data_IF_645079314664
#
_entry.id   IF_645079314664
#
_cell.length_a   1.000
_cell.length_b   1.000
_cell.length_c   1.000
_cell.angle_alpha   90.00
_cell.angle_beta   90.00
_cell.angle_gamma   90.00
#
_symmetry.space_group_name_H-M   'P 1'
#
loop_
_entity.id
_entity.type
_entity.pdbx_description
1 polymer ?
#
# COMPACT_ATOMS: atom_id res chain seq x y z
N UNK A 1 -5.05 -3.88 4.51
CA UNK A 1 -6.05 -2.70 3.67
C UNK A 1 -6.71 -3.72 2.20
N UNK A 2 -7.77 -3.63 2.05
CA UNK A 2 -8.62 -4.02 0.83
C UNK A 2 -8.72 -2.70 -0.20
N UNK A 3 -8.17 -2.60 -1.11
CA UNK A 3 -8.49 -1.25 -2.25
C UNK A 3 -9.32 -1.39 -3.28
N UNK A 4 -10.05 -2.33 -2.82
CA UNK A 4 -11.20 -2.55 -3.78
C UNK A 4 -12.04 -1.33 -4.15
N UNK A 5 -12.07 -0.68 -5.65
CA UNK A 5 -12.48 0.85 -6.02
C UNK A 5 -14.46 -0.08 -5.39
N UNK A 6 -15.09 -0.89 -6.17
CA UNK A 6 -15.97 -1.35 -6.08
C UNK A 6 -16.56 -2.09 -4.53
N UNK A 7 -15.73 -1.93 -3.46
CA UNK A 7 -16.61 -2.42 -2.35
C UNK A 7 -17.83 -1.76 -2.05
N UNK A 8 -18.42 -2.39 -1.70
CA UNK A 8 -20.05 -2.00 -1.59
C UNK A 8 -20.67 -2.91 -0.06
N UNK A 9 -21.64 -2.18 -0.02
CA UNK A 9 -22.39 -2.99 1.66
C UNK A 9 -22.49 -4.73 1.52
N UNK A 10 -22.48 -5.05 -0.08
CA UNK A 10 -22.10 -6.55 -0.12
C UNK A 10 -20.87 -7.03 0.33
N UNK A 11 -20.24 -6.24 0.23
CA UNK A 11 -18.44 -6.62 0.19
C UNK A 11 -17.89 -6.67 2.06
N UNK A 12 -18.40 -4.92 2.49
CA UNK A 12 -18.59 -5.29 4.08
C UNK A 12 -19.40 -6.32 4.80
N UNK A 13 -20.55 -7.13 3.80
CA UNK A 13 -21.04 -8.01 4.79
C UNK A 13 -21.01 -9.57 4.60
N UNK A 14 -19.68 -9.54 3.42
CA UNK A 14 -19.25 -10.53 3.29
C UNK A 14 -17.72 -10.47 4.70
N UNK A 15 -17.09 -9.59 4.56
CA UNK A 15 -15.90 -9.13 5.48
C UNK A 15 -16.70 -9.43 7.16
N UNK A 16 -17.55 -8.67 7.46
CA UNK A 16 -17.79 -8.69 8.50
C UNK A 16 -18.46 -10.20 9.16
N UNK A 17 -19.22 -11.47 8.04
CA UNK A 17 -19.00 -12.69 8.25
C UNK A 17 -17.94 -13.45 8.73
N UNK A 18 -16.74 -13.12 7.54
CA UNK A 18 -15.43 -13.41 8.29
C UNK A 18 -14.81 -13.53 9.31
N UNK A 19 -14.83 -12.13 9.89
CA UNK A 19 -14.55 -11.62 11.29
C UNK A 19 -15.11 -12.51 12.36
N UNK A 20 -16.45 -12.39 12.26
CA UNK A 20 -16.93 -13.09 13.14
C UNK A 20 -16.98 -14.61 13.24
N UNK A 21 -16.39 -15.39 12.30
CA UNK A 21 -16.56 -16.77 12.14
C UNK A 21 -14.99 -17.12 12.13
N UNK A 22 -14.39 -16.16 12.37
CA UNK A 22 -12.86 -16.41 12.88
C UNK A 22 -12.13 -16.75 11.58
N UNK A 23 -12.55 -16.65 10.48
CA UNK A 23 -11.85 -16.83 8.84
C UNK A 23 -11.15 -15.83 8.79
N UNK A 24 -11.31 -14.51 9.51
CA UNK A 24 -10.25 -13.76 8.98
C UNK A 24 -9.90 -13.07 10.21
N UNK A 25 -8.64 -12.90 10.98
CA UNK A 25 -7.65 -13.24 11.52
C UNK A 25 -7.00 -11.28 11.84
N UNK A 26 -7.75 -10.68 10.96
CA UNK A 26 -6.53 -9.31 10.49
C UNK A 26 -7.89 -8.04 11.00
N UNK A 27 -6.78 -7.31 11.20
CA UNK A 27 -7.48 -6.00 11.05
C UNK A 27 -7.96 -5.17 9.22
N UNK A 28 -8.75 -4.77 8.83
CA UNK A 28 -9.16 -4.49 7.79
C UNK A 28 -9.41 -3.11 7.61
N UNK A 29 -8.63 -2.55 6.98
CA UNK A 29 -9.56 -0.95 6.45
C UNK A 29 -9.83 -0.99 4.93
N UNK A 30 -10.83 -1.43 4.50
CA UNK A 30 -11.74 -1.48 3.65
C UNK A 30 -11.74 0.02 2.86
N UNK A 31 -11.43 -0.06 1.76
CA UNK A 31 -11.28 1.15 0.90
C UNK A 31 -12.58 0.86 0.29
N UNK A 32 -13.23 1.70 -0.93
CA UNK A 32 -14.66 1.69 -1.42
C UNK A 32 -15.11 3.04 -2.39
N UNK A 33 -16.47 2.43 -3.01
CA UNK A 33 -17.21 3.95 -3.35
C UNK A 33 -17.94 4.51 -2.09
N UNK A 34 -18.27 6.09 -2.70
CA UNK A 34 -19.06 6.94 -1.90
C UNK A 34 -20.29 6.09 -1.31
N UNK A 35 -20.78 5.13 -1.47
CA UNK A 35 -21.76 4.35 -0.68
C UNK A 35 -21.37 2.92 -0.03
N UNK A 36 -20.21 2.70 0.30
CA UNK A 36 -19.47 2.28 1.60
C UNK A 36 -19.93 2.59 2.70
N UNK A 37 -21.15 1.58 3.14
CA UNK A 37 -20.97 2.10 5.21
C UNK A 37 -20.06 1.93 5.67
N UNK A 38 -20.76 2.39 7.17
CA UNK A 38 -19.01 1.98 7.95
C UNK A 38 -19.25 0.49 8.67
N UNK A 39 -18.06 0.08 8.90
CA UNK A 39 -18.13 -0.88 9.97
C UNK A 39 -18.48 -0.62 11.26
N UNK A 40 -19.30 -2.04 11.52
CA UNK A 40 -19.57 -2.05 12.89
C UNK A 40 -18.99 -2.91 13.57
N UNK A 41 -18.07 -3.95 13.10
CA UNK A 41 -16.94 -4.79 13.73
C UNK A 41 -15.62 -4.32 14.00
N UNK A 42 -14.83 -4.37 15.09
CA UNK A 42 -13.65 -3.27 15.45
C UNK A 42 -12.55 -4.32 15.11
N UNK A 43 -12.35 -5.02 14.19
CA UNK A 43 -11.73 -5.60 13.40
C UNK A 43 -12.08 -4.74 11.87
N UNK A 44 -12.82 -4.03 11.33
CA UNK A 44 -13.18 -2.95 10.20
C UNK A 44 -13.55 -1.73 10.12
N UNK A 45 -12.59 -1.37 9.09
CA UNK A 45 -13.01 0.21 9.30
C UNK A 45 -12.48 0.79 8.14
N UNK A 46 -14.02 1.34 8.06
CA UNK A 46 -13.60 2.43 6.93
C UNK A 46 -12.60 3.06 6.01
N UNK A 47 -12.10 3.42 5.03
CA UNK A 47 -10.89 3.53 4.19
C UNK A 47 -11.61 4.85 3.38
N UNK A 48 -10.14 5.45 3.16
CA UNK A 48 -10.71 6.20 1.89
C UNK A 48 -11.53 6.08 0.81
N UNK A 49 -12.76 7.34 0.02
CA UNK A 49 -13.00 6.52 -1.58
C UNK A 49 -11.81 6.43 -2.31
N UNK A 50 -11.90 5.26 -2.89
CA UNK A 50 -10.97 4.48 -3.66
C UNK A 50 -11.51 5.13 -5.35
N UNK A 51 -10.51 5.82 -5.59
CA UNK A 51 -10.94 5.81 -7.56
C UNK A 51 -10.02 5.36 -7.95
N UNK A 52 -10.53 4.65 -9.41
CA UNK A 52 -10.16 4.09 -9.78
C UNK A 52 -9.50 5.39 -11.50
N UNK A 53 -8.28 5.35 -11.89
CA UNK A 53 -8.18 6.08 -13.67
C UNK A 53 -8.42 4.53 -14.48
N UNK A 54 -8.53 4.82 -15.75
CA UNK A 54 -7.63 4.33 -16.79
C UNK A 54 -7.30 5.49 -17.53
N UNK A 55 -5.76 5.44 -18.02
CA UNK A 55 -5.24 6.20 -18.58
C UNK A 55 -6.34 6.54 -20.36
N UNK A 56 -6.75 5.44 -21.00
CA UNK A 56 -7.36 5.05 -22.29
C UNK A 56 -8.21 5.91 -22.00
N UNK A 57 -9.02 6.21 -20.75
CA UNK A 57 -10.21 6.67 -20.72
C UNK A 57 -10.31 7.30 -19.46
N UNK A 58 -9.30 8.87 -18.99
CA UNK A 58 -9.59 9.66 -18.75
C UNK A 58 -10.67 10.40 -18.04
N UNK A 59 -11.53 10.37 -17.25
CA UNK A 59 -12.68 11.29 -16.83
C UNK A 59 -12.85 12.56 -17.60
N UNK A 60 -13.36 13.39 -17.87
CA UNK A 60 -13.57 14.76 -17.86
C UNK A 60 -12.54 15.35 -16.73
N UNK A 61 -12.25 16.50 -16.33
CA UNK A 61 -11.34 16.39 -15.28
C UNK A 61 -12.07 17.40 -14.16
N UNK A 62 -12.93 17.85 -14.14
CA UNK A 62 -14.28 18.23 -13.31
C UNK A 62 -15.06 17.51 -12.67
N UNK A 63 -15.15 15.96 -13.40
CA UNK A 63 -15.74 14.99 -12.64
C UNK A 63 -14.64 14.40 -11.64
N UNK A 64 -13.44 14.12 -12.22
CA UNK A 64 -12.55 13.63 -10.90
C UNK A 64 -13.03 14.85 -9.74
N UNK A 65 -12.63 16.69 -10.01
CA UNK A 65 -12.21 17.05 -9.10
C UNK A 65 -13.71 16.93 -8.30
N UNK A 66 -15.37 17.23 -8.74
CA UNK A 66 -16.47 17.04 -8.11
C UNK A 66 -16.57 15.44 -7.11
N UNK A 67 -15.88 14.74 -7.73
CA UNK A 67 -15.45 13.17 -7.03
C UNK A 67 -14.65 13.18 -5.77
N UNK A 68 -13.65 14.08 -5.47
CA UNK A 68 -12.67 14.59 -4.78
C UNK A 68 -13.44 15.13 -3.78
N UNK A 69 -13.88 16.15 -3.88
CA UNK A 69 -14.73 17.09 -3.39
C UNK A 69 -15.82 16.62 -2.23
N UNK A 70 -16.48 15.33 -2.98
CA UNK A 70 -17.72 14.60 -2.67
C UNK A 70 -16.72 13.38 -1.70
N UNK A 71 -15.76 13.00 -1.95
CA UNK A 71 -15.40 12.06 -0.87
C UNK A 71 -15.00 13.14 0.45
N UNK A 72 -14.07 14.47 0.46
CA UNK A 72 -14.36 15.00 1.17
C UNK A 72 -15.30 15.28 2.32
N UNK A 73 -16.57 15.64 1.72
CA UNK A 73 -17.65 16.51 1.90
C UNK A 73 -18.21 15.49 2.66
N UNK A 74 -17.89 13.85 2.55
CA UNK A 74 -18.13 13.02 3.44
C UNK A 74 -17.57 12.35 4.56
N UNK A 75 -16.00 13.05 4.98
CA UNK A 75 -14.95 13.15 5.91
C UNK A 75 -14.64 11.90 5.53
N UNK A 76 -14.22 12.02 4.18
CA UNK A 76 -13.41 10.39 4.08
C UNK A 76 -12.25 11.18 2.91
N UNK A 77 -11.05 11.09 2.98
CA UNK A 77 -9.99 11.65 2.32
C UNK A 77 -10.10 10.00 0.90
N UNK A 78 -9.45 10.69 -0.43
CA UNK A 78 -9.52 10.12 -1.46
C UNK A 78 -8.11 9.24 -1.90
N UNK A 79 -8.05 7.61 -2.06
CA UNK A 79 -6.83 6.87 -2.78
C UNK A 79 -7.51 6.99 -4.11
N UNK A 80 -6.01 7.23 -4.89
CA UNK A 80 -6.35 7.62 -6.52
C UNK A 80 -5.33 6.22 -6.94
N UNK A 81 -5.98 5.49 -7.77
CA UNK A 81 -4.87 4.77 -8.59
C UNK A 81 -4.05 5.49 -9.77
N UNK A 82 -2.76 5.32 -10.04
CA UNK A 82 -2.26 5.83 -10.66
C UNK A 82 -0.83 5.30 -11.17
N UNK A 83 -1.21 4.51 -12.44
CA UNK A 83 0.32 3.20 -12.83
C UNK A 83 1.04 4.45 -13.63
N UNK A 84 0.41 4.96 -14.42
CA UNK A 84 1.06 5.87 -15.71
C UNK A 84 1.61 6.95 -15.16
N UNK A 85 2.60 7.70 -16.03
CA UNK A 85 2.62 9.39 -15.38
C UNK A 85 1.30 10.24 -15.83
N UNK A 86 0.90 9.81 -16.74
CA UNK A 86 -0.36 10.79 -17.26
C UNK A 86 -1.18 10.21 -16.41
N UNK A 87 -1.86 9.83 -15.77
CA UNK A 87 -3.21 9.75 -14.47
C UNK A 87 -2.20 9.91 -13.54
N UNK A 88 -0.74 10.13 -13.12
CA UNK A 88 -0.55 10.97 -11.57
C UNK A 88 -0.25 12.10 -12.21
N UNK A 89 -0.32 12.61 -13.09
CA UNK A 89 -0.33 14.34 -13.01
C UNK A 89 -1.66 14.95 -13.04
N UNK A 90 -2.34 13.35 -13.72
CA UNK A 90 -4.06 14.37 -13.82
C UNK A 90 -4.50 14.45 -12.39
N UNK A 91 -4.28 13.28 -11.47
CA UNK A 91 -4.16 13.36 -10.25
C UNK A 91 -4.00 13.99 -9.90
N UNK A 92 -3.06 14.59 -9.42
CA UNK A 92 -2.14 15.71 -8.58
C UNK A 92 -2.70 16.96 -9.14
N UNK A 93 -2.81 17.31 -10.39
CA UNK A 93 -3.93 18.65 -10.71
C UNK A 93 -5.35 18.45 -9.92
N UNK A 94 -5.76 17.37 -10.21
CA UNK A 94 -7.55 17.49 -9.76
C UNK A 94 -7.45 17.67 -8.00
N UNK A 95 -6.33 16.89 -7.62
CA UNK A 95 -6.32 17.46 -6.29
C UNK A 95 -5.71 18.51 -5.33
N UNK A 96 -4.83 19.84 -6.58
CA UNK A 96 -4.92 20.88 -6.50
C UNK A 96 -6.07 21.81 -6.52
N UNK A 97 -7.08 21.44 -7.93
CA UNK A 97 -7.84 22.24 -7.84
C UNK A 97 -9.07 21.91 -6.56
N UNK A 98 -9.02 20.88 -6.27
CA UNK A 98 -10.46 20.33 -5.15
C UNK A 98 -9.82 20.89 -3.72
N UNK A 99 -8.19 20.92 -3.31
CA UNK A 99 -8.15 20.89 -2.23
C UNK A 99 -7.70 19.78 -1.98
N UNK A 100 -6.76 19.45 -0.68
CA UNK A 100 -6.11 18.45 -0.03
C UNK A 100 -6.57 17.79 1.14
N UNK A 101 -7.27 17.10 1.99
CA UNK A 101 -7.28 16.61 3.29
C UNK A 101 -6.27 15.61 4.13
N UNK A 102 -6.17 15.61 5.00
CA UNK A 102 -5.42 14.25 5.63
C UNK A 102 -5.63 12.98 5.45
N UNK A 103 -4.82 11.79 4.41
CA UNK A 103 -4.87 10.75 4.35
C UNK A 103 -5.41 10.51 3.15
N UNK A 104 -5.24 11.63 1.77
CA UNK A 104 -5.35 11.94 0.98
C UNK A 104 -3.95 10.84 0.12
N UNK A 105 -4.00 10.28 -0.54
CA UNK A 105 -3.43 9.42 -1.14
C UNK A 105 -3.34 9.18 -2.55
N UNK A 106 -2.14 8.84 -2.92
CA UNK A 106 -1.91 8.16 -4.71
C UNK A 106 -1.55 7.06 -4.34
N UNK A 107 -2.07 5.93 -4.87
CA UNK A 107 -1.89 4.13 -5.20
C UNK A 107 -1.51 4.09 -6.19
N UNK A 108 -0.31 3.18 -5.79
CA UNK A 108 0.91 2.74 -7.00
C UNK A 108 2.00 3.55 -7.06
N UNK A 109 1.68 4.95 -7.90
CA UNK A 109 2.76 5.69 -8.38
C UNK A 109 3.34 5.01 -9.25
N UNK A 110 3.29 4.32 -10.18
CA UNK A 110 4.29 3.26 -11.00
C UNK A 110 4.89 3.70 -11.82
N UNK A 111 4.65 4.67 -12.72
CA UNK A 111 5.66 5.34 -13.32
C UNK A 111 6.16 6.90 -12.74
N UNK A 112 7.17 7.21 -11.76
CA UNK A 112 7.41 8.75 -11.30
C UNK A 112 8.17 9.69 -11.64
N UNK A 113 7.40 10.38 -12.38
CA UNK A 113 8.44 11.20 -13.29
C UNK A 113 9.23 12.90 -12.47
N UNK A 114 10.35 13.09 -12.91
CA UNK A 114 11.40 14.70 -11.59
C UNK A 114 10.37 15.21 -11.49
N UNK A 115 9.99 15.64 -12.19
CA UNK A 115 8.63 17.17 -12.34
C UNK A 115 7.37 16.47 -11.37
N UNK A 116 6.94 15.08 -11.52
CA UNK A 116 5.94 14.86 -10.89
C UNK A 116 6.22 14.65 -9.08
N UNK A 117 7.57 14.76 -9.01
CA UNK A 117 7.89 14.38 -7.21
C UNK A 117 7.82 16.19 -6.71
N UNK A 118 7.92 16.74 -7.41
CA UNK A 118 7.51 18.57 -6.95
C UNK A 118 6.24 18.81 -6.74
N UNK A 119 5.36 17.98 -7.75
CA UNK A 119 3.89 17.55 -7.54
C UNK A 119 3.45 17.28 -6.48
N UNK A 120 3.93 15.65 -6.07
CA UNK A 120 3.58 15.47 -5.16
C UNK A 120 3.87 15.82 -4.03
N UNK A 121 5.15 17.01 -3.78
CA UNK A 121 5.88 17.55 -2.50
C UNK A 121 4.40 18.46 -2.30
N UNK A 122 3.89 18.88 -3.22
CA UNK A 122 3.18 20.78 -3.45
C UNK A 122 1.85 20.50 -2.83
N UNK A 123 1.24 19.19 -3.22
CA UNK A 123 0.33 18.44 -3.14
C UNK A 123 -0.22 17.74 -1.37
N UNK A 124 1.18 17.70 -0.67
CA UNK A 124 1.74 16.79 0.58
C UNK A 124 0.13 15.82 0.45
N UNK A 125 0.96 15.20 -0.38
CA UNK A 125 -0.24 13.85 -0.34
C UNK A 125 0.57 12.54 0.14
N UNK A 126 0.07 11.45 0.36
CA UNK A 126 0.49 10.17 1.03
C UNK A 126 0.91 9.24 -0.60
N UNK A 127 2.00 8.86 -1.08
CA UNK A 127 2.17 8.05 -1.82
C UNK A 127 2.35 6.30 -1.30
N UNK A 128 1.44 5.51 -1.96
CA UNK A 128 1.21 3.85 -1.37
C UNK A 128 1.49 2.88 -2.28
N UNK A 129 3.05 2.80 -2.74
CA UNK A 129 3.42 1.76 -3.76
C UNK A 129 4.22 0.39 -3.22
N UNK A 130 3.91 -0.42 -4.57
CA UNK A 130 4.09 -1.73 -4.45
C UNK A 130 5.87 -1.94 -5.33
N UNK A 131 6.86 -2.19 -4.21
CA UNK A 131 7.91 -2.69 -4.97
C UNK A 131 8.01 -4.41 -5.00
N UNK A 132 7.12 -5.09 -4.49
CA UNK A 132 7.15 -6.35 -5.33
C UNK A 132 7.36 -6.56 -6.85
N UNK A 133 6.54 -5.44 -7.60
CA UNK A 133 6.49 -5.27 -9.10
C UNK A 133 7.63 -5.21 -10.10
N UNK A 134 8.81 -4.91 -9.33
CA UNK A 134 9.75 -4.80 -9.38
C UNK A 134 10.62 -5.93 -9.95
N UNK A 135 10.31 -6.85 -9.05
CA UNK A 135 10.74 -8.31 -8.66
C UNK A 135 10.18 -9.46 -9.64
N UNK A 136 8.54 -9.05 -10.07
CA UNK A 136 7.20 -10.09 -10.37
C UNK A 136 7.43 -9.74 -11.68
N UNK A 137 7.59 -8.28 -12.06
CA UNK A 137 6.83 -8.00 -13.68
C UNK A 137 7.94 -6.81 -13.96
N UNK A 138 9.08 -6.87 -13.61
CA UNK A 138 10.43 -6.23 -14.05
C UNK A 138 10.94 -6.65 -14.94
N UNK A 139 10.89 -7.67 -15.77
CA UNK A 139 11.02 -8.14 -16.61
C UNK A 139 10.51 -8.31 -18.18
N UNK A 140 8.84 -7.99 -17.69
CA UNK A 140 7.86 -7.53 -18.42
C UNK A 140 8.07 -6.02 -18.70
N UNK A 141 8.88 -5.20 -17.88
CA UNK A 141 8.92 -4.08 -17.95
C UNK A 141 9.97 -3.34 -18.77
N UNK A 142 11.23 -4.19 -18.52
CA UNK A 142 12.25 -3.88 -19.23
C UNK A 142 11.99 -4.13 -20.59
N UNK A 143 10.80 -4.96 -21.18
CA UNK A 143 10.79 -4.98 -22.61
C UNK A 143 9.28 -4.11 -23.15
N UNK A 144 8.58 -3.81 -22.57
CA UNK A 144 7.41 -2.85 -22.65
C UNK A 144 7.24 -1.71 -22.80
N UNK A 145 7.88 -0.79 -21.49
CA UNK A 145 7.81 0.27 -21.40
C UNK A 145 8.83 0.94 -21.41
N UNK A 146 8.48 2.12 -22.36
CA UNK A 146 9.85 3.35 -22.79
C UNK A 146 11.26 3.38 -21.88
N UNK A 147 12.39 3.17 -22.70
CA UNK A 147 13.69 3.17 -21.76
C UNK A 147 13.69 4.18 -21.19
N UNK A 148 13.14 5.36 -21.63
CA UNK A 148 13.16 6.88 -20.19
C UNK A 148 12.54 6.59 -19.07
N UNK A 149 11.65 5.43 -19.12
CA UNK A 149 9.95 5.61 -18.09
C UNK A 149 10.78 4.59 -17.09
N UNK A 150 11.30 3.75 -17.65
CA UNK A 150 12.25 2.42 -16.84
C UNK A 150 12.68 3.11 -15.32
N UNK A 151 13.79 4.13 -15.57
CA UNK A 151 14.27 4.64 -14.31
C UNK A 151 13.22 5.03 -13.57
N UNK A 152 11.65 5.21 -13.84
CA UNK A 152 10.66 5.71 -13.40
C UNK A 152 10.01 4.75 -12.52
N UNK A 153 10.05 3.74 -12.88
CA UNK A 153 9.29 2.66 -12.49
C UNK A 153 9.80 2.46 -10.49
N UNK A 154 8.07 2.76 -9.89
CA UNK A 154 8.58 2.74 -8.25
C UNK A 154 9.62 2.89 -7.97
N UNK A 155 9.90 4.63 -7.79
CA UNK A 155 10.76 5.25 -7.62
C UNK A 155 11.05 5.38 -6.00
N UNK A 156 11.32 4.40 -5.20
CA UNK A 156 10.92 4.38 -3.83
C UNK A 156 11.99 5.28 -2.86
N UNK A 157 13.35 5.04 -3.51
CA UNK A 157 14.07 6.14 -2.91
C UNK A 157 13.78 7.44 -3.05
N UNK A 158 14.00 7.90 -4.12
CA UNK A 158 13.62 9.33 -4.75
C UNK A 158 12.10 10.10 -4.01
N UNK A 159 10.87 8.77 -3.98
CA UNK A 159 10.36 9.53 -2.86
C UNK A 159 10.40 10.14 -1.69
N UNK A 160 10.51 9.21 -0.92
CA UNK A 160 11.55 8.89 0.64
C UNK A 160 12.53 10.56 0.42
N UNK A 161 13.79 10.43 -0.20
CA UNK A 161 14.52 11.65 -0.46
C UNK A 161 13.77 12.41 -0.61
N UNK A 162 12.94 13.10 -1.08
CA UNK A 162 11.99 14.58 -1.45
C UNK A 162 11.12 14.65 -0.62
N UNK A 163 11.14 13.56 0.57
CA UNK A 163 9.70 13.79 1.53
C UNK A 163 9.09 13.87 1.86
N UNK A 164 8.15 12.89 0.74
CA UNK A 164 7.09 12.55 0.20
C UNK A 164 6.70 10.81 1.23
N UNK A 165 5.19 11.20 1.94
CA UNK A 165 5.14 9.99 2.73
C UNK A 165 4.85 8.88 1.92
N UNK A 166 5.83 8.12 2.45
CA UNK A 166 5.54 6.48 1.50
C UNK A 166 5.12 5.05 2.01
N UNK A 167 3.96 4.76 1.86
CA UNK A 167 3.72 3.33 2.54
C UNK A 167 3.99 2.27 0.96
N UNK A 168 4.02 0.98 2.04
CA UNK A 168 4.14 -0.18 1.06
C UNK A 168 2.97 -0.92 1.03
N UNK A 169 2.63 -1.47 -0.47
CA UNK A 169 1.89 -2.41 -0.25
C UNK A 169 2.21 -3.59 -1.41
N UNK A 170 1.51 -4.67 -1.21
CA UNK A 170 1.60 -5.69 -2.29
C UNK A 170 0.59 -5.72 -3.43
N UNK A 171 -0.22 -5.15 -3.15
CA UNK A 171 -1.58 -5.07 -4.40
C UNK A 171 -1.91 -6.48 -4.29
N UNK A 172 -2.00 -7.46 -3.47
CA UNK A 172 -2.26 -8.99 -3.87
C UNK A 172 -4.47 -8.84 -3.81
N UNK A 173 -4.59 -9.57 -5.01
CA UNK A 173 -3.58 -10.87 -5.44
C UNK A 173 -3.51 -10.62 -6.71
N UNK A 174 -3.11 -9.16 -7.01
CA UNK A 174 -2.67 -9.10 -8.49
C UNK A 174 -1.13 -8.82 -8.02
N UNK A 175 0.18 -9.02 -7.19
CA UNK A 175 0.93 -9.33 -6.90
C UNK A 175 1.23 -10.14 -5.55
N UNK A 176 2.73 -11.25 -5.18
CA UNK A 176 2.20 -11.93 -4.03
C UNK A 176 2.21 -11.10 -2.71
N UNK A 177 1.21 -11.90 -1.95
CA UNK A 177 0.64 -11.42 -0.71
C UNK A 177 1.75 -11.63 0.47
N UNK A 178 2.90 -11.61 0.05
CA UNK A 178 4.37 -11.53 1.05
C UNK A 178 4.58 -10.51 1.43
N UNK A 179 4.59 -9.65 2.23
CA UNK A 179 5.20 -8.23 2.26
C UNK A 179 6.55 -8.25 2.28
N UNK A 180 7.19 -8.97 2.95
CA UNK A 180 8.85 -9.63 2.47
C UNK A 180 9.39 -10.09 1.26
N UNK A 181 8.68 -10.27 0.43
CA UNK A 181 9.05 -10.14 -0.48
C UNK A 181 9.36 -8.83 -1.32
N UNK A 182 8.23 -8.00 -1.19
CA UNK A 182 7.76 -6.27 -1.51
C UNK A 182 9.25 -5.82 -0.64
N UNK A 183 9.48 -5.63 0.25
CA UNK A 183 10.91 -5.26 1.20
C UNK A 183 12.03 -5.91 0.42
N UNK A 184 12.25 -7.06 0.03
CA UNK A 184 13.18 -7.74 -0.41
C UNK A 184 13.56 -6.99 -1.69
N UNK A 185 12.37 -6.82 -2.63
CA UNK A 185 12.40 -5.92 -4.30
C UNK A 185 12.85 -4.21 -3.85
N UNK A 186 12.56 -3.91 -2.75
CA UNK A 186 12.49 -2.73 -2.73
C UNK A 186 14.12 -2.19 -2.22
N UNK A 187 14.80 -3.34 -1.32
CA UNK A 187 16.04 -3.46 -1.57
C UNK A 187 17.25 -3.76 -2.40
N UNK A 188 16.35 -4.65 -3.13
CA UNK A 188 17.70 -5.17 -4.32
C UNK A 188 17.50 -4.66 -5.19
N UNK A 189 15.93 -4.20 -5.95
CA UNK A 189 16.04 -3.23 -7.38
C UNK A 189 16.13 -4.71 -8.51
N UNK A 190 15.54 -5.92 -8.11
CA UNK A 190 15.87 -6.60 -9.55
C UNK A 190 14.72 -7.25 -9.74
N UNK A 191 14.58 -7.72 -11.13
CA UNK A 191 13.43 -8.44 -11.81
C UNK A 191 14.26 -10.06 -11.54
N UNK A 192 12.75 -10.98 -12.24
CA UNK A 192 13.08 -12.12 -11.58
C UNK A 192 14.15 -13.14 -12.24
N UNK A 193 14.28 -12.58 -13.61
CA UNK A 193 15.79 -12.86 -14.30
C UNK A 193 16.60 -12.65 -13.66
N UNK A 194 17.10 -11.38 -12.24
CA UNK A 194 17.91 -11.19 -11.31
C UNK A 194 18.40 -9.72 -12.66
N UNK A 195 17.83 -9.34 -13.30
CA UNK A 195 18.35 -7.98 -14.21
C UNK A 195 18.04 -7.07 -13.18
N UNK A 196 19.29 -5.75 -13.38
CA UNK A 196 18.82 -4.69 -12.61
C UNK A 196 17.91 -3.23 -13.14
N UNK A 197 17.05 -2.88 -12.53
CA UNK A 197 16.21 -1.43 -13.15
C UNK A 197 15.72 -0.42 -11.34
N UNK A 198 16.42 0.62 -12.33
CA UNK A 198 16.13 1.76 -11.79
C UNK A 198 17.11 1.39 -10.42
N UNK A 199 18.52 1.16 -10.57
CA UNK A 199 19.20 0.78 -9.12
C UNK A 199 19.56 2.24 -8.04
N UNK A 200 19.58 2.67 -8.71
CA UNK A 200 19.58 3.91 -7.46
C UNK A 200 18.58 4.22 -6.59
N UNK A 201 17.83 3.65 -6.80
CA UNK A 201 16.33 3.74 -6.00
C UNK A 201 16.20 3.03 -4.67
N UNK A 202 17.16 2.08 -4.71
CA UNK A 202 17.04 1.27 -3.51
C UNK A 202 17.07 1.84 -2.11
N UNK A 203 16.19 1.10 -1.23
CA UNK A 203 16.37 1.36 0.39
C UNK A 203 17.00 0.41 0.80
N UNK A 204 17.58 1.01 1.74
CA UNK A 204 17.99 0.12 3.07
C UNK A 204 16.88 -0.56 3.65
N UNK A 205 17.12 -1.76 4.31
CA UNK A 205 16.40 -2.84 5.10
C UNK A 205 15.59 -2.23 5.74
N UNK A 206 16.16 -1.13 6.59
CA UNK A 206 15.39 -0.27 7.75
C UNK A 206 14.30 0.68 6.80
N UNK A 207 14.30 1.43 5.91
CA UNK A 207 13.25 2.06 5.13
C UNK A 207 12.49 0.99 4.37
N UNK A 208 12.91 0.04 4.01
CA UNK A 208 12.12 -1.05 3.57
C UNK A 208 11.11 -1.44 4.40
N UNK A 209 11.67 -1.80 5.86
CA UNK A 209 10.22 -2.20 6.66
C UNK A 209 9.71 -0.82 7.19
N UNK A 210 10.30 0.32 7.08
CA UNK A 210 9.39 1.36 7.62
C UNK A 210 8.02 1.40 6.38
N UNK A 211 7.81 1.37 5.08
CA UNK A 211 6.89 1.35 4.64
C UNK A 211 5.63 -0.15 5.36
N UNK A 212 6.04 -0.84 6.00
CA UNK A 212 4.36 -1.35 6.43
C UNK A 212 4.66 -1.50 7.45
N UNK A 213 4.93 -0.86 8.65
CA UNK A 213 4.97 -0.42 9.88
C UNK A 213 4.38 0.78 10.58
N UNK A 214 3.91 1.56 9.32
CA UNK A 214 2.99 2.49 10.05
C UNK A 214 1.72 1.80 9.91
N UNK A 215 0.97 3.17 10.79
CA UNK A 215 -0.68 2.92 10.96
C UNK A 215 -0.85 2.83 9.32
N UNK A 216 -2.27 1.80 9.34
CA UNK A 216 -2.81 1.09 8.08
C UNK A 216 -3.66 2.90 7.54
N UNK A 217 -4.37 3.14 8.44
CA UNK A 217 -4.94 5.46 8.26
C UNK A 217 -3.96 5.70 7.77
N UNK A 218 -2.93 5.63 8.54
CA UNK A 218 -1.84 7.15 8.14
C UNK A 218 -0.66 6.02 7.33
N UNK A 219 -0.56 5.75 6.50
CA UNK A 219 0.48 5.10 5.11
C UNK A 219 1.70 5.79 5.20
N UNK A 220 2.94 5.86 5.58
CA UNK A 220 4.08 6.60 5.22
C UNK A 220 4.09 7.58 6.17
N UNK A 221 3.23 7.92 7.63
CA UNK A 221 3.47 8.11 8.65
C UNK A 221 4.93 7.58 9.74
N UNK A 222 5.11 8.12 10.79
CA UNK A 222 6.42 7.14 11.75
C UNK A 222 5.58 5.90 11.89
N UNK A 223 6.67 5.26 12.05
CA UNK A 223 6.78 3.89 12.27
C UNK A 223 6.28 3.37 13.53
N UNK A 224 5.68 2.14 13.36
CA UNK A 224 4.88 1.72 15.15
C UNK A 224 6.02 1.53 16.17
N UNK A 225 6.27 2.37 17.38
CA UNK A 225 7.09 1.54 18.53
C UNK A 225 6.33 0.56 19.15
N UNK A 226 7.52 -0.26 20.30
CA UNK A 226 7.22 -1.42 20.66
C UNK A 226 7.71 -0.63 22.24
N UNK A 227 6.26 -0.36 23.04
CA UNK A 227 6.30 0.55 24.28
C UNK A 227 4.99 -0.24 24.81
N UNK A 228 5.20 0.36 26.56
CA UNK A 228 3.90 0.03 27.01
C UNK A 228 2.75 1.26 26.32
N UNK A 229 1.82 0.19 26.26
CA UNK A 229 0.32 1.24 25.92
C UNK A 229 0.25 1.08 24.66
N UNK A 230 1.08 0.73 23.47
CA UNK A 230 0.60 0.88 22.51
C UNK A 230 -0.46 -0.38 22.23
N UNK A 231 -0.68 -0.66 21.11
CA UNK A 231 -1.23 -1.82 20.67
C UNK A 231 -0.59 -3.21 20.38
N UNK A 232 -0.58 -4.15 21.18
CA UNK A 232 0.63 -5.39 20.81
C UNK A 232 0.29 -6.65 19.55
N UNK A 233 0.78 -5.72 18.77
CA UNK A 233 0.88 -5.70 17.02
C UNK A 233 1.73 -6.07 16.59
N UNK A 234 2.64 -7.42 16.26
CA UNK A 234 3.82 -7.66 16.82
C UNK A 234 3.89 -8.95 15.47
N UNK A 235 5.31 -8.86 15.20
CA UNK A 235 5.80 -10.09 14.15
C UNK A 235 6.92 -10.60 15.03
N UNK A 236 6.60 -11.51 15.67
CA UNK A 236 8.15 -11.83 16.08
C UNK A 236 8.93 -12.94 14.97
N UNK A 237 10.39 -12.51 14.86
CA UNK A 237 11.52 -13.36 14.04
C UNK A 237 11.96 -14.32 14.81
N UNK A 238 12.56 -15.65 14.21
CA UNK A 238 13.06 -16.68 15.08
C UNK A 238 14.66 -16.53 15.21
N UNK A 239 14.77 -15.36 14.38
CA UNK A 239 16.35 -14.50 14.78
C UNK A 239 16.44 -12.90 14.92
N UNK A 240 17.47 -12.78 15.47
CA UNK A 240 17.73 -11.01 15.44
C UNK A 240 17.50 -10.58 14.31
N UNK A 241 16.91 -9.60 14.27
CA UNK A 241 16.86 -8.17 12.98
C UNK A 241 17.71 -7.96 12.18
N UNK A 242 19.13 -7.90 12.70
CA UNK A 242 20.57 -8.02 12.46
C UNK A 242 20.80 -8.53 10.93
N UNK A 243 20.18 -9.95 11.51
CA UNK A 243 20.21 -11.17 10.41
C UNK A 243 19.52 -11.10 9.79
N UNK A 244 18.16 -11.15 9.77
CA UNK A 244 16.99 -11.00 9.43
C UNK A 244 16.76 -10.18 7.68
N UNK A 245 17.55 -8.84 8.17
CA UNK A 245 17.40 -7.44 7.69
C UNK A 245 18.34 -7.89 6.20
N UNK A 246 19.15 -8.74 6.24
CA UNK A 246 19.64 -9.22 4.68
C UNK A 246 19.36 -10.31 4.35
N UNK A 247 18.15 -11.10 4.77
CA UNK A 247 17.38 -11.94 4.02
C UNK A 247 16.00 -11.31 3.92
N UNK A 248 15.07 -10.94 4.49
CA UNK A 248 14.29 -10.59 3.87
C UNK A 248 12.93 -11.77 3.30
N UNK A 249 12.64 -12.14 4.58
CA UNK A 249 11.94 -13.14 3.79
C UNK A 249 10.75 -13.76 5.23
N UNK A 250 9.66 -14.16 4.80
CA UNK A 250 8.24 -14.70 5.45
C UNK A 250 9.03 -15.78 6.03
N UNK A 251 9.99 -16.89 6.57
CA UNK A 251 10.58 -17.85 6.70
C UNK A 251 11.16 -17.41 7.58
N UNK A 252 11.75 -16.20 8.14
CA UNK A 252 12.22 -15.77 9.47
C UNK A 252 11.23 -15.64 10.18
N UNK A 253 9.74 -15.28 9.99
CA UNK A 253 8.54 -14.93 10.86
C UNK A 253 7.82 -16.34 11.32
N UNK A 254 8.39 -15.59 13.52
CA UNK A 254 7.97 -17.15 14.12
C UNK A 254 6.56 -17.19 14.60
N UNK A 255 6.03 -15.78 14.67
CA UNK A 255 4.60 -15.93 14.95
C UNK A 255 4.09 -13.88 14.45
N UNK A 256 2.84 -14.07 14.73
CA UNK A 256 2.23 -12.62 14.21
C UNK A 256 1.45 -12.46 15.52
N UNK A 257 0.73 -11.42 15.90
CA UNK A 257 0.44 -11.21 17.56
C UNK A 257 -0.73 -9.96 16.98
N UNK A 258 -1.72 -9.66 17.44
CA UNK A 258 -2.91 -8.74 16.48
C UNK A 258 -3.34 -8.39 18.33
N UNK A 259 -3.40 -7.46 18.90
CA UNK A 259 -3.97 -6.91 19.88
C UNK A 259 -3.40 -7.97 21.23
N UNK A 260 -2.22 -8.44 20.93
CA UNK A 260 -1.80 -9.61 21.84
C UNK A 260 -2.58 -11.04 21.64
N UNK A 261 -3.43 -10.87 21.21
CA UNK A 261 -3.77 -12.20 20.47
C UNK A 261 -2.45 -13.20 19.16
N UNK A 262 -2.49 -14.29 19.22
CA UNK A 262 -1.45 -14.99 18.30
C UNK A 262 -2.48 -15.05 17.06
N UNK A 263 -2.48 -14.50 16.13
CA UNK A 263 -3.18 -14.77 14.96
C UNK A 263 -2.32 -16.06 14.22
N UNK A 264 -1.11 -16.05 14.03
CA UNK A 264 -0.52 -17.01 13.23
C UNK A 264 0.77 -17.51 13.70
N UNK A 265 1.15 -18.63 14.22
CA UNK A 265 2.10 -19.09 14.14
C UNK A 265 2.84 -20.51 13.58
N UNK A 266 4.36 -20.33 13.20
CA UNK A 266 4.96 -21.53 12.20
C UNK A 266 4.81 -23.08 13.26
N UNK A 267 4.84 -23.57 12.09
CA UNK A 267 4.58 -25.09 11.97
C UNK A 267 3.38 -25.40 13.50
N UNK A 268 2.55 -24.70 13.70
CA UNK A 268 1.19 -24.82 14.67
C UNK A 268 0.09 -25.28 13.38
N UNK A 269 -0.40 -26.71 13.48
CA UNK A 269 -1.34 -26.99 12.77
C UNK A 269 -2.54 -25.78 12.81
N UNK A 270 -3.44 -25.61 11.60
CA UNK A 270 -4.07 -24.45 11.44
C UNK A 270 -5.67 -25.43 12.38
N UNK A 271 -5.72 -25.10 13.89
CA UNK A 271 -6.79 -25.81 14.47
C UNK A 271 -8.53 -25.62 13.98
N UNK A 272 -9.06 -26.29 12.65
CA UNK A 272 -9.98 -26.50 12.65
C UNK A 272 -11.52 -26.15 13.33
N UNK A 273 -11.98 -25.28 13.60
CA UNK A 273 -12.99 -25.42 14.29
C UNK A 273 -13.85 -26.69 14.04
N UNK A 274 -14.71 -27.70 15.18
CA UNK A 274 -15.28 -28.57 14.64
C UNK A 274 -16.73 -28.92 13.74
N UNK A 275 -17.21 -29.34 13.38
CA UNK A 275 -17.89 -29.17 12.13
C UNK A 275 -19.72 -29.06 12.36
#
# INVERSE_FOLDING_TARGET
TDATPTNSACALALLTRAVQSGQLLQRVLLMGDEQLPEPEHSLLTRGPLKILLDDYRLPPFEQLCQRIARGHRQGRAVAIHCVTSTELVFALSALLESGTIPGDRIEHASVTPDAALALLRETAVTVVTQPGFVRERGDQYLAEVEPREQAWLYRCRSLVDHGIPLGGSTDAPYGSADPWSAMAAAVQRRTRAGRAIGSSEQLTPERALALFTSAPTAPGGPARHIEPGMPADLCLLDRPWAEARRRLTADDVAATIRGGEVIYRRGAATAHAPD
#
